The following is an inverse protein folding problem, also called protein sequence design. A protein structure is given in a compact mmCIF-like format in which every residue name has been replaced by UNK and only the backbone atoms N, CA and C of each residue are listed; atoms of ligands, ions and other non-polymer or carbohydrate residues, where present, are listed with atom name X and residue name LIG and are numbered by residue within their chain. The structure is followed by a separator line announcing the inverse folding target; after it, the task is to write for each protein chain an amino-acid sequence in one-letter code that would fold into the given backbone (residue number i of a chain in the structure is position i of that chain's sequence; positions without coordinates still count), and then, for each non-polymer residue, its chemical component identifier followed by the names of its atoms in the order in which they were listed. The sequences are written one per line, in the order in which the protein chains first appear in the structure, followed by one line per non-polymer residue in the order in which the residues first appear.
data_IF_352766623173
#
_entry.id   IF_352766623173
#
_cell.length_a   1.000
_cell.length_b   1.000
_cell.length_c   1.000
_cell.angle_alpha   90.00
_cell.angle_beta   90.00
_cell.angle_gamma   90.00
#
_symmetry.space_group_name_H-M   'P 1'
#
loop_
_entity.id
_entity.type
_entity.pdbx_description
1 polymer ?
#
# COMPACT_ATOMS: atom_id res chain seq x y z
N UNK A 1 16.71 35.07 30.12
CA UNK A 1 14.81 34.56 29.99
C UNK A 1 14.34 34.55 28.26
N UNK A 2 15.11 35.34 27.55
CA UNK A 2 15.13 35.40 25.80
C UNK A 2 15.22 33.91 25.28
N UNK A 3 15.82 32.92 25.73
CA UNK A 3 16.48 31.70 24.78
C UNK A 3 15.55 30.68 24.38
N UNK A 4 14.31 30.72 25.42
CA UNK A 4 13.57 29.38 25.20
C UNK A 4 12.15 29.76 24.57
N UNK A 5 11.88 31.47 23.97
CA UNK A 5 11.19 31.80 23.01
C UNK A 5 11.25 31.45 22.04
N UNK A 6 12.60 31.65 21.50
CA UNK A 6 13.25 31.27 20.23
C UNK A 6 13.20 29.68 19.83
N UNK A 7 13.64 29.19 20.76
CA UNK A 7 13.63 27.69 20.60
C UNK A 7 11.72 26.91 20.44
N UNK A 8 11.20 27.35 21.32
CA UNK A 8 9.57 26.73 20.95
C UNK A 8 9.19 27.37 19.67
N UNK A 9 9.05 28.40 19.29
CA UNK A 9 8.88 29.42 18.15
C UNK A 9 9.13 27.92 17.25
N UNK A 10 10.58 27.76 16.88
CA UNK A 10 11.23 26.97 15.97
C UNK A 10 10.88 25.66 15.95
N UNK A 11 10.36 24.83 17.60
CA UNK A 11 9.79 23.86 17.64
C UNK A 11 8.22 23.18 17.05
N UNK A 12 7.60 24.62 17.18
CA UNK A 12 6.34 24.74 16.40
C UNK A 12 6.29 25.23 15.28
N UNK A 13 7.06 25.86 14.42
CA UNK A 13 6.99 25.84 12.80
C UNK A 13 7.70 24.33 12.77
N UNK A 14 8.38 23.53 12.97
CA UNK A 14 8.57 22.16 12.38
C UNK A 14 7.59 21.01 12.60
N UNK A 15 7.29 21.13 13.91
CA UNK A 15 6.01 20.54 14.20
C UNK A 15 4.26 20.47 13.05
N UNK A 16 4.49 22.24 12.87
CA UNK A 16 3.54 22.22 11.66
C UNK A 16 4.01 22.23 10.65
N UNK A 17 4.76 21.93 10.12
CA UNK A 17 5.27 21.25 9.11
C UNK A 17 5.41 20.32 8.42
N UNK A 18 5.34 19.64 9.71
CA UNK A 18 5.16 17.94 9.97
C UNK A 18 3.69 17.15 9.82
N UNK A 19 2.32 18.47 9.96
CA UNK A 19 0.94 18.40 9.45
C UNK A 19 0.56 18.09 8.18
N UNK A 20 -0.23 17.57 8.34
CA UNK A 20 -1.02 17.04 6.99
C UNK A 20 -1.81 18.53 6.60
N UNK A 21 -1.97 18.96 5.78
CA UNK A 21 -2.64 20.26 5.16
C UNK A 21 -3.88 19.92 4.17
N UNK A 22 -4.76 20.58 3.99
CA UNK A 22 -6.03 19.92 3.53
C UNK A 22 -5.79 19.50 2.13
N UNK A 23 -5.02 20.38 1.38
CA UNK A 23 -3.97 20.15 0.18
C UNK A 23 -3.54 18.77 -0.06
N UNK A 24 -2.49 18.69 0.72
CA UNK A 24 -2.10 17.26 1.18
C UNK A 24 -3.06 16.46 1.45
N UNK A 25 -3.91 16.13 2.23
CA UNK A 25 -5.19 15.42 2.04
C UNK A 25 -5.81 15.08 1.02
N UNK A 26 -5.98 15.88 0.28
CA UNK A 26 -7.08 16.12 -1.36
C UNK A 26 -5.50 15.34 -2.37
N UNK A 27 -4.20 15.47 -2.36
CA UNK A 27 -3.40 15.06 -2.76
C UNK A 27 -2.80 13.80 -2.61
N UNK A 28 -3.29 13.25 -1.44
CA UNK A 28 -3.06 11.41 -1.22
C UNK A 28 -4.10 10.63 -1.10
N UNK A 29 -5.70 11.77 -1.08
CA UNK A 29 -6.79 11.15 -2.07
C UNK A 29 -6.94 11.01 -3.51
N UNK A 30 -5.80 11.78 -4.12
CA UNK A 30 -6.19 11.09 -5.38
C UNK A 30 -5.51 10.34 -6.11
N UNK A 31 -4.01 10.62 -5.22
CA UNK A 31 -3.44 8.93 -5.18
C UNK A 31 -3.97 7.72 -4.98
N UNK A 32 -4.79 7.39 -3.87
CA UNK A 32 -5.33 6.39 -3.17
C UNK A 32 -6.49 5.98 -4.03
N UNK A 33 -6.85 6.78 -5.33
CA UNK A 33 -8.04 6.57 -6.01
C UNK A 33 -6.97 5.85 -6.97
N UNK A 34 -6.12 6.73 -7.95
CA UNK A 34 -5.68 6.13 -8.73
C UNK A 34 -4.89 4.88 -8.66
N UNK A 35 -4.25 4.55 -7.58
CA UNK A 35 -3.48 3.43 -6.99
C UNK A 35 -4.66 2.27 -6.65
N UNK A 36 -5.76 2.59 -6.35
CA UNK A 36 -6.65 1.62 -6.22
C UNK A 36 -7.73 1.04 -7.79
N UNK A 37 -7.77 1.90 -8.49
CA UNK A 37 -8.06 1.93 -9.80
C UNK A 37 -7.27 1.09 -10.55
N UNK A 38 -5.96 1.60 -10.49
CA UNK A 38 -4.84 0.53 -11.08
C UNK A 38 -4.51 -0.85 -10.58
N UNK A 39 -4.73 -1.02 -9.09
CA UNK A 39 -4.38 -2.32 -8.30
C UNK A 39 -5.89 -3.12 -9.31
N UNK A 40 -7.36 -2.71 -8.90
CA UNK A 40 -8.18 -3.13 -9.14
C UNK A 40 -8.50 -3.92 -10.60
N UNK A 41 -7.85 -3.12 -11.67
CA UNK A 41 -7.92 -2.72 -13.49
C UNK A 41 -6.83 -4.44 -12.84
N UNK A 42 -5.74 -4.55 -12.09
CA UNK A 42 -4.76 -5.32 -12.64
C UNK A 42 -5.32 -7.08 -11.93
N UNK A 43 -6.28 -6.64 -10.70
CA UNK A 43 -7.02 -7.67 -10.21
C UNK A 43 -8.22 -8.55 -10.93
N UNK A 44 -8.74 -7.58 -11.93
CA UNK A 44 -9.39 -8.41 -13.25
C UNK A 44 -8.96 -9.79 -13.71
N UNK A 45 -7.80 -9.75 -13.50
CA UNK A 45 -6.90 -10.64 -14.42
C UNK A 45 -7.39 -12.34 -14.13
N UNK A 46 -8.04 -11.95 -12.67
CA UNK A 46 -7.66 -13.44 -11.43
C UNK A 46 -9.10 -13.33 -12.32
N UNK A 47 -9.96 -13.22 -13.18
CA UNK A 47 -11.45 -13.79 -13.48
C UNK A 47 -11.10 -15.18 -14.58
N UNK A 48 -9.90 -14.80 -15.44
CA UNK A 48 -9.48 -15.38 -15.75
C UNK A 48 -8.88 -17.47 -15.06
N UNK A 49 -9.16 -17.35 -13.94
CA UNK A 49 -8.76 -18.24 -13.10
C UNK A 49 -8.07 -18.09 -11.99
N UNK A 50 -7.75 -19.08 -10.78
CA UNK A 50 -7.33 -18.96 -10.03
C UNK A 50 -5.81 -18.47 -9.88
N UNK A 51 -4.92 -18.95 -10.22
CA UNK A 51 -3.66 -18.60 -10.89
C UNK A 51 -2.96 -17.68 -11.36
N UNK A 52 -3.99 -16.87 -12.15
CA UNK A 52 -3.68 -15.52 -12.49
C UNK A 52 -4.03 -14.83 -11.86
N UNK A 53 -4.73 -14.71 -10.62
CA UNK A 53 -4.90 -13.48 -9.63
C UNK A 53 -3.33 -13.52 -8.86
N UNK A 54 -2.33 -14.09 -9.01
CA UNK A 54 -1.18 -14.03 -8.73
C UNK A 54 -0.07 -13.07 -9.69
N UNK A 55 -0.83 -13.40 -11.38
CA UNK A 55 -0.46 -12.30 -12.21
C UNK A 55 -0.61 -10.68 -11.86
N UNK A 56 -2.13 -10.47 -11.88
CA UNK A 56 -2.78 -9.71 -11.22
C UNK A 56 -2.22 -8.65 -10.33
N UNK A 57 -1.73 -9.35 -9.26
CA UNK A 57 -0.98 -8.72 -8.20
C UNK A 57 0.20 -8.51 -7.81
N UNK A 58 1.24 -9.32 -8.79
CA UNK A 58 2.36 -8.79 -9.43
C UNK A 58 2.35 -7.71 -10.02
N UNK A 59 1.89 -7.60 -11.18
CA UNK A 59 1.20 -6.25 -12.00
C UNK A 59 0.96 -5.02 -10.64
N UNK A 60 -0.18 -5.10 -10.34
CA UNK A 60 -0.74 -4.88 -9.40
C UNK A 60 0.30 -3.91 -8.29
N UNK A 61 1.54 -4.65 -7.53
CA UNK A 61 2.13 -4.08 -6.49
C UNK A 61 2.89 -3.20 -7.40
N UNK A 62 3.47 -3.66 -8.85
CA UNK A 62 4.81 -3.17 -9.19
C UNK A 62 4.46 -1.52 -9.46
N UNK A 63 2.97 -2.04 -10.43
CA UNK A 63 2.62 -0.08 -10.80
C UNK A 63 2.21 0.44 -9.65
N UNK A 64 1.33 -0.10 -8.55
CA UNK A 64 1.29 0.44 -7.28
C UNK A 64 2.19 1.39 -6.46
N UNK A 65 3.96 0.64 -6.51
CA UNK A 65 4.89 1.20 -6.46
C UNK A 65 5.23 2.62 -7.05
N UNK A 66 5.11 2.59 -8.70
CA UNK A 66 5.42 3.64 -8.93
C UNK A 66 4.31 5.02 -8.68
N UNK A 67 2.95 4.43 -8.66
CA UNK A 67 2.08 5.63 -8.06
C UNK A 67 2.31 5.67 -6.19
N UNK A 68 3.05 5.26 -5.76
CA UNK A 68 2.70 5.41 -4.02
C UNK A 68 3.91 6.45 -4.16
N UNK A 69 5.28 5.96 -4.70
CA UNK A 69 6.44 6.83 -4.76
C UNK A 69 6.30 8.34 -4.99
N UNK A 70 5.16 8.35 -6.13
CA UNK A 70 5.16 9.45 -6.55
C UNK A 70 4.21 10.45 -5.72
N UNK A 71 3.29 9.38 -4.71
CA UNK A 71 2.34 9.97 -3.97
C UNK A 71 3.35 10.79 -2.42
N UNK A 72 4.48 9.71 -1.99
CA UNK A 72 5.05 9.99 -1.33
C UNK A 72 6.34 11.51 -1.57
N UNK A 73 6.35 11.02 -2.56
CA UNK A 73 7.13 12.44 -3.61
C UNK A 73 6.61 14.13 -3.16
N UNK A 74 5.01 13.99 -3.12
CA UNK A 74 4.32 14.93 -3.42
C UNK A 74 4.02 15.21 -1.55
N UNK A 75 3.71 14.28 -1.03
CA UNK A 75 3.40 14.59 0.37
C UNK A 75 4.38 13.72 1.33
N UNK A 76 5.29 14.24 1.57
CA UNK A 76 6.54 13.39 2.16
C UNK A 76 6.50 13.44 3.84
N UNK A 77 5.30 13.27 4.32
CA UNK A 77 4.48 13.42 5.52
C UNK A 77 4.32 12.44 6.15
N UNK A 78 4.22 12.36 7.70
CA UNK A 78 3.88 10.86 8.28
C UNK A 78 2.27 10.82 8.19
N UNK A 79 1.45 9.92 7.81
CA UNK A 79 -0.02 9.85 8.07
C UNK A 79 -0.86 9.46 6.28
N UNK A 80 0.08 10.30 5.76
CA UNK A 80 0.20 9.52 3.76
C UNK A 80 -0.20 8.57 3.74
N UNK A 81 0.69 7.16 3.94
CA UNK A 81 -0.03 5.83 3.85
C UNK A 81 -0.85 5.36 4.53
N UNK A 82 -0.82 5.68 6.11
CA UNK A 82 -2.24 5.40 6.37
C UNK A 82 -3.09 5.84 5.90
N UNK A 83 -3.66 7.30 5.01
CA UNK A 83 -4.92 7.71 4.85
C UNK A 83 -4.83 6.73 3.86
N UNK A 84 -3.80 6.18 2.53
CA UNK A 84 -4.03 5.74 1.40
C UNK A 84 -4.53 3.92 1.96
N UNK A 85 -3.64 3.75 3.11
CA UNK A 85 -4.30 2.55 3.05
C UNK A 85 -5.48 1.50 3.69
N UNK A 86 -6.07 3.16 4.67
CA UNK A 86 -7.52 3.45 4.97
C UNK A 86 -8.22 3.37 3.64
N UNK A 87 -8.14 4.29 2.92
CA UNK A 87 -9.27 4.78 1.59
C UNK A 87 -8.97 3.39 0.49
N UNK A 88 -7.69 2.87 0.46
CA UNK A 88 -7.56 1.42 -0.42
C UNK A 88 -8.63 0.29 0.29
N UNK A 89 -8.64 0.40 1.56
CA UNK A 89 -9.28 -0.89 2.63
C UNK A 89 -10.59 -0.72 2.53
N UNK A 90 -11.19 0.88 2.76
CA UNK A 90 -12.68 0.73 2.47
C UNK A 90 -13.17 0.33 0.85
N UNK A 91 -11.93 1.13 0.08
CA UNK A 91 -12.53 0.43 -1.80
C UNK A 91 -12.73 -1.27 -1.99
N UNK A 92 -11.53 -1.58 -1.24
CA UNK A 92 -11.48 -3.27 -1.49
C UNK A 92 -12.12 -4.03 -0.94
N UNK A 93 -12.72 -3.74 0.22
CA UNK A 93 -13.81 -4.20 1.34
C UNK A 93 -15.42 -4.79 0.28
N UNK A 94 -15.88 -4.13 0.00
CA UNK A 94 -16.78 -4.87 -0.74
C UNK A 94 -16.90 -6.09 -1.35
N UNK A 95 -15.63 -6.27 -2.14
CA UNK A 95 -15.34 -7.66 -3.20
C UNK A 95 -14.10 -8.39 -2.50
N UNK A 96 -14.05 -7.97 -1.35
CA UNK A 96 -13.23 -9.50 -0.14
C UNK A 96 -13.88 -9.51 1.22
N UNK A 97 -13.06 -9.04 1.98
CA UNK A 97 -13.56 -8.93 3.32
C UNK A 97 -13.37 -7.37 4.62
N UNK A 98 -14.34 -7.47 5.38
CA UNK A 98 -13.97 -6.19 6.52
C UNK A 98 -12.48 -6.30 7.28
N UNK A 99 -12.20 -7.01 6.89
CA UNK A 99 -10.49 -7.03 7.69
C UNK A 99 -9.52 -6.08 6.46
N UNK A 100 -9.78 -5.96 5.19
CA UNK A 100 -9.25 -5.14 4.53
C UNK A 100 -8.77 -3.60 4.84
N UNK A 101 -10.09 -3.29 5.80
CA UNK A 101 -10.06 -1.44 6.11
C UNK A 101 -8.57 -1.65 7.66
N UNK A 102 -8.79 -2.47 8.73
CA UNK A 102 -7.72 -2.57 9.15
C UNK A 102 -6.19 -3.08 9.04
N UNK A 103 -6.50 -4.02 8.03
CA UNK A 103 -4.89 -4.08 7.77
C UNK A 103 -4.49 -3.22 6.88
N UNK A 104 -5.23 -2.19 5.72
CA UNK A 104 -4.71 -0.97 5.23
C UNK A 104 -4.60 -0.17 5.92
N UNK A 105 -5.29 0.36 7.00
CA UNK A 105 -4.93 1.50 8.10
C UNK A 105 -3.75 0.98 8.85
N UNK A 106 -3.94 -0.55 9.51
CA UNK A 106 -2.35 -0.99 9.96
C UNK A 106 -0.91 -0.73 9.24
N UNK A 107 -1.15 -1.41 8.44
CA UNK A 107 0.22 -1.40 7.39
C UNK A 107 0.79 -0.30 6.94
N UNK A 108 -0.54 0.70 6.30
CA UNK A 108 -0.35 2.16 6.11
C UNK A 108 0.17 3.18 7.27
N UNK A 109 0.03 2.61 8.46
CA UNK A 109 0.64 3.25 9.54
C UNK A 109 2.05 2.59 9.63
N UNK A 110 2.49 1.26 9.94
CA UNK A 110 3.55 1.10 10.21
C UNK A 110 4.57 1.33 9.06
N UNK A 111 4.01 1.86 7.98
CA UNK A 111 4.79 2.26 6.51
C UNK A 111 5.44 3.29 6.89
N UNK A 112 3.91 4.06 7.36
CA UNK A 112 4.06 5.56 7.76
C UNK A 112 5.78 5.71 8.41
N UNK A 113 5.45 5.12 9.53
CA UNK A 113 6.62 5.13 10.83
C UNK A 113 7.92 4.52 10.03
N UNK A 114 7.97 3.94 8.99
CA UNK A 114 9.11 3.36 8.29
C UNK A 114 9.62 3.76 7.68
N UNK A 115 8.93 4.92 6.81
CA UNK A 115 9.50 5.94 5.92
C UNK A 115 9.80 6.80 6.33
N UNK A 116 8.95 8.03 7.50
CA UNK A 116 9.20 8.68 8.28
C UNK A 116 9.89 8.76 9.05
N UNK A 117 10.71 7.66 9.28
CA UNK A 117 11.27 7.58 10.79
C UNK A 117 10.75 8.08 12.14
N UNK A 118 9.62 7.57 11.95
CA UNK A 118 8.64 7.71 12.85
C UNK A 118 8.23 9.41 13.52
N UNK A 119 8.24 10.07 11.68
CA UNK A 119 7.75 11.47 12.04
C UNK A 119 9.09 12.45 12.29
N UNK A 120 10.12 11.77 12.25
CA UNK A 120 11.61 12.65 12.92
C UNK A 120 12.12 13.77 11.20
N UNK A 121 12.07 12.62 10.43
CA UNK A 121 12.43 12.93 9.14
C UNK A 121 11.47 13.45 7.74
N UNK A 122 11.29 14.49 7.58
CA UNK A 122 9.77 15.21 6.29
C UNK A 122 11.33 14.57 5.23
N UNK A 123 11.89 14.33 4.74
CA UNK A 123 12.60 13.79 3.87
C UNK A 123 12.79 12.68 3.72
N UNK A 124 12.30 12.27 2.20
CA UNK A 124 12.05 10.61 2.04
C UNK A 124 13.71 10.31 1.60
N UNK A 125 14.11 9.13 2.25
CA UNK A 125 14.93 8.03 2.03
C UNK A 125 14.90 6.90 0.94
N UNK A 126 15.26 6.95 -0.06
CA UNK A 126 14.81 6.23 -0.91
C UNK A 126 14.73 4.78 -0.63
N UNK A 127 15.61 4.30 0.25
CA UNK A 127 15.92 2.89 0.64
C UNK A 127 14.67 2.58 1.71
N UNK A 128 14.23 3.76 2.78
CA UNK A 128 12.86 3.72 3.98
C UNK A 128 12.29 3.87 2.78
N UNK A 129 11.90 5.12 1.84
CA UNK A 129 10.40 4.46 1.06
C UNK A 129 10.42 3.39 0.31
N UNK A 130 11.27 2.72 0.10
CA UNK A 130 11.03 1.18 -0.86
C UNK A 130 10.88 0.17 0.35
N UNK A 131 11.40 -0.13 1.45
CA UNK A 131 11.04 -0.78 2.35
C UNK A 131 9.43 -0.29 3.40
N UNK A 132 9.17 1.13 3.18
CA UNK A 132 7.78 1.28 3.97
C UNK A 132 6.65 0.88 2.85
N UNK A 133 7.00 1.25 1.31
CA UNK A 133 6.05 0.38 0.42
C UNK A 133 6.06 -1.42 0.54
N UNK A 134 7.28 -1.60 0.71
CA UNK A 134 7.47 -3.32 0.91
C UNK A 134 6.11 -3.66 2.12
N UNK A 135 6.18 -2.85 3.51
CA UNK A 135 5.18 -3.24 4.48
C UNK A 135 4.16 -3.23 3.99
N UNK A 136 3.89 -1.24 3.63
CA UNK A 136 2.18 -1.11 2.72
C UNK A 136 2.33 -2.55 2.00
N UNK A 137 2.37 -2.81 1.02
CA UNK A 137 1.50 -4.15 0.18
C UNK A 137 1.18 -4.97 0.57
N UNK A 138 2.06 -5.38 2.10
CA UNK A 138 1.54 -6.51 2.53
C UNK A 138 -0.40 -6.92 3.40
N UNK A 139 -0.35 -5.54 2.90
CA UNK A 139 -2.48 -5.55 2.58
C UNK A 139 -2.70 -6.71 1.70
N UNK A 140 -2.38 -6.96 0.28
CA UNK A 140 -2.20 -7.30 -0.61
C UNK A 140 -2.85 -9.13 -0.34
N UNK A 141 -2.31 -9.29 1.15
CA UNK A 141 -2.13 -10.75 1.89
C UNK A 141 -3.37 -10.77 2.93
N UNK A 142 -4.23 -9.24 3.44
CA UNK A 142 -4.96 -9.53 4.27
C UNK A 142 -6.65 -10.18 3.99
N UNK A 143 -6.67 -10.15 2.15
CA UNK A 143 -7.60 -11.07 1.52
C UNK A 143 -8.02 -12.53 1.60
N UNK A 144 -6.62 -13.02 1.88
CA UNK A 144 -5.99 -14.69 2.15
C UNK A 144 -6.21 -15.09 3.36
N UNK A 145 -6.51 -14.16 4.21
CA UNK A 145 -6.46 -14.78 5.46
C UNK A 145 -7.66 -15.67 5.79
N UNK A 146 -9.20 -15.36 4.99
CA UNK A 146 -10.17 -15.63 5.75
C UNK A 146 -9.97 -17.57 5.01
N UNK A 147 -9.45 -17.63 4.18
CA UNK A 147 -8.90 -18.82 3.30
C UNK A 147 -8.25 -20.01 3.90
N UNK A 148 -7.59 -19.31 4.93
CA UNK A 148 -6.66 -20.28 5.95
C UNK A 148 -7.90 -20.20 7.63
N UNK A 149 -8.35 -19.59 8.01
CA UNK A 149 -8.64 -19.03 9.18
C UNK A 149 -10.48 -19.60 8.87
N UNK A 150 -10.87 -19.30 8.49
CA UNK A 150 -12.32 -19.74 8.25
C UNK A 150 -12.85 -20.17 6.64
N UNK A 151 -11.91 -21.31 6.62
CA UNK A 151 -11.91 -21.94 4.64
C UNK A 151 -13.25 -22.46 4.43
N UNK A 152 -14.03 -23.37 5.45
CA UNK A 152 -15.10 -23.59 5.12
C UNK A 152 -16.20 -22.88 4.63
N UNK A 153 -16.23 -22.06 5.56
CA UNK A 153 -17.65 -20.82 5.19
C UNK A 153 -16.74 -19.83 3.75
N UNK A 154 -15.57 -19.30 3.60
CA UNK A 154 -14.82 -18.94 2.74
C UNK A 154 -15.33 -19.19 1.26
N UNK A 155 -14.88 -20.77 1.48
CA UNK A 155 -15.20 -21.47 -0.16
C UNK A 155 -16.39 -21.72 -0.05
N UNK A 156 -17.47 -21.67 0.91
CA UNK A 156 -18.95 -21.66 0.61
C UNK A 156 -19.72 -20.67 -0.02
N UNK A 157 -18.71 -19.28 0.73
CA UNK A 157 -19.14 -18.28 -0.48
C UNK A 157 -18.62 -18.06 -1.67
N UNK A 158 -17.80 -18.50 -1.95
CA UNK A 158 -16.92 -18.65 -3.02
C UNK A 158 -17.87 -19.64 -4.41
N UNK A 159 -18.21 -20.29 -3.50
CA UNK A 159 -18.76 -21.37 -4.42
C UNK A 159 -19.91 -20.75 -4.99
N UNK A 160 -20.56 -20.05 -4.33
CA UNK A 160 -22.02 -19.14 -4.47
C UNK A 160 -22.00 -18.26 -5.49
N UNK A 161 -20.78 -17.65 -5.50
CA UNK A 161 -20.54 -16.39 -6.09
C UNK A 161 -19.80 -17.26 -7.86
N UNK A 162 -18.86 -18.00 -7.54
CA UNK A 162 -17.67 -18.16 -9.00
C UNK A 162 -18.17 -19.67 -9.23
N UNK A 163 -19.03 -20.56 -8.78
CA UNK A 163 -19.03 -21.79 -8.84
C UNK A 163 -18.20 -22.88 -8.33
N UNK A 164 -18.79 -24.33 -8.54
CA UNK A 164 -17.94 -25.05 -7.60
C UNK A 164 -16.50 -25.76 -8.00
N UNK A 165 -16.27 -25.64 -9.26
CA UNK A 165 -14.71 -25.54 -10.29
C UNK A 165 -13.99 -24.75 -9.90
N UNK A 166 -14.27 -23.29 -9.84
CA UNK A 166 -13.41 -22.31 -9.31
C UNK A 166 -13.35 -22.16 -7.91
N UNK A 167 -14.34 -22.84 -7.19
CA UNK A 167 -13.78 -22.95 -5.70
C UNK A 167 -13.03 -23.94 -5.25
N UNK A 168 -13.00 -24.82 -5.60
CA UNK A 168 -12.19 -26.45 -5.92
C UNK A 168 -11.09 -25.82 -6.17
N UNK A 169 -10.54 -25.64 -7.18
CA UNK A 169 -8.96 -25.02 -8.30
C UNK A 169 -8.66 -23.86 -7.02
N UNK A 170 -9.22 -23.03 -6.41
CA UNK A 170 -9.05 -22.00 -5.26
C UNK A 170 -8.33 -22.47 -4.29
N UNK A 171 -8.98 -23.65 -3.35
CA UNK A 171 -9.04 -24.03 -2.30
C UNK A 171 -7.82 -25.15 -2.19
N UNK A 172 -7.74 -25.95 -3.60
CA UNK A 172 -6.46 -26.49 -3.68
C UNK A 172 -5.13 -25.94 -3.78
N UNK A 173 -5.10 -24.77 -4.44
CA UNK A 173 -3.94 -23.87 -4.77
C UNK A 173 -3.85 -23.38 -3.43
N UNK A 174 -4.67 -22.30 -2.76
CA UNK A 174 -4.06 -21.85 -2.05
C UNK A 174 -4.23 -22.21 -0.28
N UNK A 175 -3.09 -23.41 -0.38
CA UNK A 175 -2.59 -23.69 1.02
C UNK A 175 -1.84 -22.86 2.23
N UNK A 176 -2.24 -23.22 3.42
CA UNK A 176 -1.56 -21.90 4.46
C UNK A 176 0.19 -21.62 4.28
N UNK A 177 0.59 -23.08 3.34
CA UNK A 177 2.35 -22.85 3.13
C UNK A 177 2.33 -21.94 1.90
N UNK A 178 1.42 -22.00 0.86
CA UNK A 178 1.42 -21.08 0.16
C UNK A 178 1.21 -19.57 0.21
N UNK A 179 0.35 -19.28 1.22
CA UNK A 179 -0.04 -18.42 1.39
C UNK A 179 0.86 -17.58 2.28
N UNK A 180 1.53 -18.21 3.47
CA UNK A 180 2.99 -18.01 3.54
C UNK A 180 3.72 -17.51 2.74
N UNK A 181 4.33 -18.08 2.02
CA UNK A 181 5.25 -18.11 1.39
C UNK A 181 5.08 -16.86 0.40
N UNK A 182 3.53 -16.82 -0.43
CA UNK A 182 2.81 -15.56 -1.02
C UNK A 182 3.52 -14.27 -0.26
N UNK A 183 3.08 -14.12 1.00
CA UNK A 183 2.94 -13.01 1.92
C UNK A 183 5.09 -12.54 1.93
N UNK A 184 5.63 -13.54 1.82
CA UNK A 184 7.33 -12.90 1.67
C UNK A 184 7.31 -12.54 0.01
N UNK A 185 6.65 -12.89 -0.66
CA UNK A 185 7.22 -13.02 -1.97
C UNK A 185 6.67 -11.96 -2.49
N UNK A 186 5.16 -11.09 -1.69
CA UNK A 186 4.75 -9.72 -1.93
C UNK A 186 5.75 -8.57 -1.15
N UNK A 187 6.19 -9.33 -0.14
CA UNK A 187 7.34 -7.96 0.79
C UNK A 187 8.36 -7.86 -0.24
N UNK A 188 8.92 -8.74 -0.91
CA UNK A 188 9.81 -8.91 -1.96
C UNK A 188 9.62 -8.00 -3.40
N UNK A 189 8.25 -8.05 -3.62
CA UNK A 189 7.92 -7.25 -5.11
C UNK A 189 7.53 -6.66 -4.37
N UNK A 190 7.26 -5.81 -3.46
CA UNK A 190 7.24 -4.71 -2.69
C UNK A 190 8.32 -3.84 -2.63
N UNK A 191 9.30 -4.04 -2.52
CA UNK A 191 10.43 -3.78 -2.27
C UNK A 191 11.26 -3.56 -3.66
N UNK A 192 10.92 -4.26 -4.87
CA UNK A 192 11.15 -3.86 -6.31
C UNK A 192 9.90 -3.12 -6.67
N UNK A 193 9.13 -2.92 -6.49
CA UNK A 193 8.16 -1.94 -6.94
C UNK A 193 8.75 -0.56 -6.47
N UNK A 194 8.91 -0.30 -4.93
CA UNK A 194 9.45 0.97 -4.35
C UNK A 194 10.26 1.37 -5.37
N UNK A 195 11.50 0.51 -5.43
CA UNK A 195 12.73 0.44 -6.32
C UNK A 195 12.32 1.11 -7.99
N UNK A 196 11.93 0.63 -8.21
CA UNK A 196 11.19 0.97 -9.77
C UNK A 196 10.34 2.23 -9.82
N UNK A 197 9.50 2.56 -8.41
CA UNK A 197 8.97 4.15 -8.30
C UNK A 197 9.86 4.98 -8.27
N UNK A 198 11.14 4.79 -7.55
CA UNK A 198 11.90 5.76 -7.29
C UNK A 198 12.74 6.49 -8.66
N UNK A 199 13.24 4.72 -9.03
CA UNK A 199 13.97 4.85 -10.68
C UNK A 199 13.08 5.47 -12.17
N UNK A 200 11.65 5.69 -11.63
CA UNK A 200 10.94 6.15 -12.44
C UNK A 200 10.50 7.68 -12.19
N UNK A 201 10.16 7.80 -10.72
CA UNK A 201 9.93 9.38 -10.12
C UNK A 201 11.40 10.43 -10.63
N UNK A 202 12.39 9.43 -10.48
CA UNK A 202 13.81 10.70 -10.34
C UNK A 202 14.18 11.19 -12.40
N UNK A 203 13.66 10.26 -13.08
CA UNK A 203 13.33 10.43 -14.11
C UNK A 203 12.57 11.71 -15.33
N UNK A 204 11.34 11.96 -14.26
CA UNK A 204 10.40 12.51 -14.48
C UNK A 204 11.15 13.89 -14.00
N UNK A 205 11.59 13.70 -12.74
CA UNK A 205 11.29 14.86 -11.32
C UNK A 205 12.86 15.94 -12.42
N UNK A 206 13.91 14.77 -12.86
CA UNK A 206 15.01 15.70 -13.35
C UNK A 206 14.84 16.36 -14.55
N UNK A 207 13.76 15.90 -15.68
CA UNK A 207 13.39 16.31 -16.92
C UNK A 207 12.63 17.60 -16.62
N UNK A 208 11.61 17.72 -15.22
CA UNK A 208 10.69 19.03 -15.00
C UNK A 208 11.46 19.93 -14.12
N UNK A 209 12.68 19.55 -14.14
CA UNK A 209 13.50 20.61 -13.35
C UNK A 209 13.53 20.87 -11.79
N UNK A 210 12.78 19.73 -11.01
CA UNK A 210 12.14 19.62 -9.73
C UNK A 210 13.47 18.95 -9.26
N UNK A 211 14.72 18.34 -9.44
CA UNK A 211 15.53 18.07 -8.75
C UNK A 211 17.18 18.56 -9.57
N UNK A 212 17.92 19.26 -8.97
CA UNK A 212 19.04 19.12 -9.38
C UNK A 212 19.96 17.72 -9.43
#
# INVERSE_FOLDING_TARGET
MWGLSGQYRHLEREIMKSRLTTRDLVTVAIFAVIFFVAFYACGMIGFAGPAFMFVGWILGILLGGIIVMLSMARVPKMGALTITGLLVGLGMMPGHTIWMIPAGLVLGFIADLVTTNAGRNVRLDPRRASLGYAVFTLWVVAPLIPMVVNADKYYAMITKQMGADYSNKMRALFTPGLVAGWAVAVFLLGLLGGWLGIKVGRKHFRRAGLTK
#
